data_IF_435583216973
#
_entry.id   IF_435583216973
#
_cell.length_a   1.000
_cell.length_b   1.000
_cell.length_c   1.000
_cell.angle_alpha   90.00
_cell.angle_beta   90.00
_cell.angle_gamma   90.00
#
_symmetry.space_group_name_H-M   'P 1'
#
loop_
_entity.id
_entity.type
_entity.pdbx_description
1 polymer ?
#
# COMPACT_ATOMS: atom_id res chain seq x y z
N UNK A 1 3.63 -1.96 -14.56
CA UNK A 1 2.85 -1.02 -15.03
C UNK A 1 2.72 0.55 -15.35
N UNK A 2 2.46 1.32 -16.53
CA UNK A 2 3.19 2.45 -16.36
C UNK A 2 2.24 3.54 -15.04
N UNK A 3 3.26 4.09 -14.98
CA UNK A 3 3.36 4.98 -13.38
C UNK A 3 3.57 6.54 -14.33
N UNK A 4 2.64 7.72 -13.70
CA UNK A 4 2.66 8.94 -13.75
C UNK A 4 2.99 9.72 -12.96
N UNK A 5 4.06 10.47 -12.30
CA UNK A 5 4.41 11.32 -10.93
C UNK A 5 3.73 12.51 -10.69
N UNK A 6 3.25 12.98 -9.34
CA UNK A 6 2.45 14.03 -9.40
C UNK A 6 3.39 14.85 -9.95
N UNK A 7 4.46 15.32 -9.94
CA UNK A 7 5.44 16.35 -10.66
C UNK A 7 4.51 16.09 -12.52
N UNK A 8 4.45 15.38 -12.25
CA UNK A 8 4.15 15.39 -14.11
C UNK A 8 2.06 15.89 -14.34
N UNK A 9 1.79 15.36 -13.48
CA UNK A 9 0.67 15.69 -13.23
C UNK A 9 0.10 16.96 -13.03
N UNK A 10 0.94 17.23 -12.08
CA UNK A 10 0.89 18.90 -12.03
C UNK A 10 0.94 20.12 -13.13
N UNK A 11 2.54 19.42 -13.71
CA UNK A 11 3.12 20.48 -14.23
C UNK A 11 2.06 20.27 -15.84
N UNK A 12 1.42 19.13 -16.48
CA UNK A 12 0.54 19.19 -17.09
C UNK A 12 -1.34 19.80 -16.98
N UNK A 13 -1.29 19.81 -15.91
CA UNK A 13 -2.12 20.79 -15.35
C UNK A 13 -2.11 22.50 -14.94
N UNK A 14 -1.02 23.03 -15.19
CA UNK A 14 -0.52 23.94 -15.03
C UNK A 14 -0.49 24.25 -16.36
N UNK A 15 0.16 23.69 -17.13
CA UNK A 15 0.16 23.61 -18.56
C UNK A 15 -1.47 23.82 -19.21
N UNK A 16 -2.11 23.02 -18.86
CA UNK A 16 -3.77 23.11 -19.52
C UNK A 16 -4.40 24.52 -18.87
N UNK A 17 -4.09 24.96 -17.77
CA UNK A 17 -5.24 25.91 -17.14
C UNK A 17 -3.70 27.13 -17.25
N UNK A 18 -2.69 26.88 -18.19
CA UNK A 18 -2.27 28.26 -18.66
C UNK A 18 -1.04 28.89 -17.58
N UNK A 19 -0.62 28.28 -16.41
CA UNK A 19 0.08 28.77 -15.02
C UNK A 19 0.96 27.66 -14.94
N UNK A 20 1.73 27.33 -16.13
CA UNK A 20 3.20 26.96 -15.91
C UNK A 20 4.38 27.59 -16.59
N UNK A 21 5.56 27.49 -15.46
CA UNK A 21 6.48 28.72 -15.75
C UNK A 21 7.14 27.63 -14.92
N UNK A 22 8.51 27.12 -15.98
CA UNK A 22 9.57 26.47 -14.95
C UNK A 22 11.17 27.08 -15.17
N UNK A 23 11.84 27.61 -14.29
CA UNK A 23 13.15 27.91 -14.64
C UNK A 23 14.07 27.27 -13.34
N UNK A 24 15.33 28.06 -13.68
CA UNK A 24 16.57 27.46 -12.88
C UNK A 24 17.47 28.38 -12.30
N UNK A 25 17.53 28.63 -11.49
CA UNK A 25 18.18 29.76 -10.31
C UNK A 25 19.84 29.87 -11.04
N UNK A 26 20.06 31.03 -11.19
CA UNK A 26 20.99 31.58 -11.59
C UNK A 26 22.40 31.96 -10.91
N UNK A 27 22.13 31.96 -9.83
CA UNK A 27 22.71 32.58 -8.43
C UNK A 27 22.30 32.30 -6.88
N UNK A 28 23.21 31.96 -6.52
CA UNK A 28 23.12 31.66 -4.91
C UNK A 28 22.02 32.81 -4.65
N UNK A 29 21.04 32.22 -3.45
CA UNK A 29 19.89 33.37 -3.17
C UNK A 29 20.28 33.17 -1.03
N UNK A 30 19.39 33.35 -0.70
CA UNK A 30 19.37 33.03 0.45
C UNK A 30 18.33 32.10 1.01
N UNK A 31 17.99 31.77 2.31
CA UNK A 31 16.55 31.08 2.70
C UNK A 31 15.26 31.82 2.31
N UNK A 32 15.51 33.35 2.34
CA UNK A 32 14.60 34.08 2.22
C UNK A 32 14.44 34.80 0.69
N UNK A 33 15.25 34.71 -0.37
CA UNK A 33 15.60 35.04 -1.73
C UNK A 33 15.87 33.52 -2.90
N UNK A 34 15.29 33.80 -3.77
CA UNK A 34 15.78 33.50 -5.06
C UNK A 34 16.04 34.51 -5.91
N UNK A 35 17.57 33.65 -6.91
CA UNK A 35 18.05 34.72 -7.51
C UNK A 35 17.97 34.30 -9.50
N UNK A 36 17.35 34.48 -10.21
CA UNK A 36 16.94 34.17 -11.58
C UNK A 36 17.46 35.38 -12.43
N UNK A 37 18.43 35.55 -13.45
CA UNK A 37 18.57 36.45 -13.78
C UNK A 37 17.62 36.04 -15.32
N UNK A 38 17.07 35.05 -15.62
CA UNK A 38 16.46 34.94 -16.57
C UNK A 38 14.54 35.21 -16.76
N UNK A 39 14.27 35.54 -15.67
CA UNK A 39 12.96 36.19 -15.30
C UNK A 39 12.72 37.48 -16.12
N UNK A 40 13.61 37.96 -16.69
CA UNK A 40 13.23 39.03 -17.24
C UNK A 40 12.52 39.19 -18.68
N UNK A 41 13.27 37.64 -19.06
CA UNK A 41 12.38 37.12 -20.43
C UNK A 41 11.07 36.53 -20.40
N UNK A 42 10.53 36.78 -19.18
CA UNK A 42 9.32 35.95 -19.11
C UNK A 42 8.46 37.54 -19.39
N UNK A 43 7.09 37.30 -19.78
CA UNK A 43 6.28 38.09 -19.50
C UNK A 43 5.97 39.26 -18.53
N UNK A 44 6.06 40.21 -18.42
CA UNK A 44 6.34 41.32 -17.32
C UNK A 44 6.97 41.06 -16.63
N UNK A 45 8.41 40.25 -17.02
CA UNK A 45 9.46 40.19 -15.88
C UNK A 45 10.63 41.80 -16.05
N UNK A 46 9.98 42.20 -16.87
CA UNK A 46 10.93 43.99 -16.98
C UNK A 46 9.59 44.43 -15.60
N UNK A 47 8.94 44.38 -15.49
CA UNK A 47 7.80 44.88 -14.46
C UNK A 47 8.08 44.69 -13.13
N UNK A 48 8.14 46.22 -12.78
CA UNK A 48 8.23 46.18 -10.84
C UNK A 48 6.81 45.54 -10.33
N UNK A 49 7.00 44.61 -9.00
CA UNK A 49 6.07 44.01 -8.79
C UNK A 49 5.05 42.60 -9.56
N UNK A 50 5.66 42.27 -10.72
CA UNK A 50 5.04 41.15 -11.55
C UNK A 50 4.62 40.31 -10.76
N UNK A 51 5.58 39.66 -10.27
CA UNK A 51 5.87 38.25 -9.76
C UNK A 51 5.20 38.21 -8.44
N UNK A 52 4.95 39.24 -7.92
CA UNK A 52 4.25 39.62 -6.24
C UNK A 52 3.13 38.80 -6.09
N UNK A 53 3.26 38.32 -5.33
CA UNK A 53 1.41 36.90 -4.76
C UNK A 53 1.92 35.74 -5.88
N UNK A 54 2.65 35.67 -6.24
CA UNK A 54 2.83 33.95 -7.00
C UNK A 54 3.21 33.29 -6.15
N UNK A 55 3.26 31.87 -6.33
CA UNK A 55 4.26 31.28 -5.79
C UNK A 55 5.85 30.16 -6.49
N UNK A 56 6.72 30.72 -5.92
CA UNK A 56 7.64 29.67 -6.31
C UNK A 56 8.10 28.13 -5.76
N UNK A 57 7.86 27.20 -6.24
CA UNK A 57 7.92 26.36 -6.02
C UNK A 57 9.46 25.39 -6.36
N UNK A 58 9.88 25.14 -5.76
CA UNK A 58 11.51 24.52 -5.74
C UNK A 58 11.23 22.64 -6.35
N UNK A 59 11.48 22.49 -7.46
CA UNK A 59 11.64 21.04 -8.04
C UNK A 59 13.06 20.06 -7.99
N UNK A 60 13.68 21.03 -7.47
CA UNK A 60 15.26 20.33 -7.37
C UNK A 60 16.23 21.04 -6.07
N UNK A 61 17.40 20.45 -5.47
CA UNK A 61 18.14 20.86 -4.46
C UNK A 61 17.19 21.05 -3.47
N UNK A 62 17.95 21.60 -2.00
CA UNK A 62 17.60 21.28 -0.80
C UNK A 62 16.17 21.44 -0.73
N UNK A 63 15.79 22.29 -1.19
CA UNK A 63 14.18 22.60 -0.70
C UNK A 63 13.00 21.89 -1.96
N UNK A 64 13.67 20.82 -2.48
CA UNK A 64 13.05 20.33 -3.26
C UNK A 64 10.95 19.67 -2.84
N UNK A 65 10.22 20.11 -3.54
CA UNK A 65 8.97 19.78 -3.05
C UNK A 65 8.35 20.81 -2.12
N UNK A 66 8.95 22.12 -1.81
CA UNK A 66 8.20 22.96 -1.04
C UNK A 66 7.95 24.08 -1.58
N UNK A 67 6.87 24.92 -1.61
CA UNK A 67 6.78 26.14 -2.41
C UNK A 67 6.61 27.42 -1.25
N UNK A 68 6.69 28.79 -1.69
CA UNK A 68 6.80 29.78 -1.07
C UNK A 68 5.86 30.98 -1.95
N UNK A 69 5.00 31.73 -0.96
CA UNK A 69 4.29 32.85 -2.09
C UNK A 69 6.07 33.92 -1.89
N UNK A 70 5.65 34.48 -2.97
CA UNK A 70 6.25 35.84 -3.36
C UNK A 70 6.06 37.21 -2.90
N UNK A 71 6.21 37.71 -2.09
CA UNK A 71 6.41 39.01 -1.10
C UNK A 71 6.44 39.78 -1.91
N UNK A 72 7.99 40.06 -2.81
CA UNK A 72 8.12 41.14 -3.70
C UNK A 72 9.33 41.00 -4.71
N UNK A 73 9.41 41.69 -5.85
CA UNK A 73 9.97 41.07 -6.97
C UNK A 73 10.72 42.15 -7.35
N UNK A 74 12.31 42.43 -7.39
CA UNK A 74 13.66 42.89 -7.15
C UNK A 74 14.14 42.72 -8.84
N UNK A 75 13.26 43.85 -9.44
CA UNK A 75 13.46 43.70 -11.34
C UNK A 75 14.70 44.17 -11.41
N UNK A 76 16.05 44.64 -10.65
CA UNK A 76 16.71 45.19 -11.24
C UNK A 76 17.88 44.03 -10.49
N UNK A 77 18.12 43.20 -9.88
CA UNK A 77 18.75 42.48 -9.44
C UNK A 77 18.14 41.03 -9.84
N UNK A 78 16.75 40.86 -10.28
CA UNK A 78 16.26 39.94 -10.54
C UNK A 78 15.94 38.83 -9.46
N UNK A 79 15.44 39.55 -8.91
CA UNK A 79 15.15 38.30 -7.08
C UNK A 79 13.73 38.17 -6.71
N UNK A 80 13.94 37.39 -6.55
CA UNK A 80 12.19 37.31 -6.29
C UNK A 80 12.47 36.87 -4.33
N UNK A 81 11.78 37.53 -3.63
CA UNK A 81 11.99 37.44 -1.79
C UNK A 81 10.81 36.80 -1.38
N UNK A 82 10.86 35.73 -0.97
CA UNK A 82 9.65 34.82 -0.91
C UNK A 82 8.63 35.80 1.34
N UNK A 83 7.98 35.34 1.17
CA UNK A 83 6.99 35.77 2.22
C UNK A 83 7.63 34.88 3.59
N UNK A 84 7.77 33.42 3.36
CA UNK A 84 8.70 32.56 4.79
C UNK A 84 9.40 32.44 4.14
N UNK A 85 10.88 32.01 5.17
CA UNK A 85 12.15 31.05 4.23
C UNK A 85 11.68 29.61 4.73
N UNK A 86 12.38 29.29 3.06
CA UNK A 86 12.75 27.97 2.47
C UNK A 86 13.05 27.72 4.16
N UNK A 87 13.57 26.17 3.96
CA UNK A 87 14.41 25.35 5.45
C UNK A 87 15.85 25.28 5.06
N UNK A 88 16.56 25.91 3.87
CA UNK A 88 17.86 26.00 3.63
C UNK A 88 17.80 26.86 2.91
N UNK A 89 19.54 27.76 2.38
CA UNK A 89 19.60 28.63 1.18
C UNK A 89 19.33 28.49 -0.53
N UNK A 90 18.79 28.79 -1.24
CA UNK A 90 18.77 28.46 -2.50
C UNK A 90 19.80 29.03 -3.26
N UNK A 91 20.49 27.33 -3.39
CA UNK A 91 21.76 27.22 -4.30
C UNK A 91 21.45 28.03 -5.84
N UNK A 92 22.36 27.78 -6.53
CA UNK A 92 22.51 28.17 -7.89
C UNK A 92 21.98 26.93 -8.64
N UNK A 93 21.92 26.66 -9.60
CA UNK A 93 21.28 25.64 -10.82
C UNK A 93 19.54 24.60 -10.07
N UNK A 94 19.43 25.64 -8.65
CA UNK A 94 18.30 24.99 -8.54
C UNK A 94 16.68 25.16 -9.61
N UNK A 95 16.37 24.44 -9.98
CA UNK A 95 15.38 23.94 -10.76
C UNK A 95 13.92 24.49 -9.86
N UNK A 96 12.67 25.37 -10.44
CA UNK A 96 11.82 25.54 -9.56
C UNK A 96 10.45 26.09 -10.61
N UNK A 97 9.76 26.12 -10.25
CA UNK A 97 8.74 26.43 -11.06
C UNK A 97 7.58 27.85 -10.40
N UNK A 98 7.13 28.57 -10.88
CA UNK A 98 5.93 29.63 -11.21
C UNK A 98 4.81 29.29 -10.82
N UNK A 99 4.01 29.71 -10.39
CA UNK A 99 2.45 29.80 -10.49
C UNK A 99 1.61 31.04 -9.65
N UNK A 100 0.53 31.41 -10.79
CA UNK A 100 -0.48 32.56 -10.12
C UNK A 100 -1.11 31.65 -8.72
N UNK A 101 -1.39 30.82 -8.87
CA UNK A 101 -2.01 30.11 -7.93
C UNK A 101 -1.38 28.79 -7.13
N UNK A 102 -2.00 28.74 -5.76
CA UNK A 102 -1.27 28.01 -4.53
C UNK A 102 -1.19 26.87 -5.28
N UNK A 103 0.27 25.91 -5.42
CA UNK A 103 0.20 24.20 -5.80
C UNK A 103 -0.58 23.20 -4.99
N UNK A 104 -0.79 23.84 -3.87
CA UNK A 104 -1.48 23.10 -3.15
C UNK A 104 -3.23 22.89 -4.04
N UNK A 105 -3.55 23.75 -3.85
CA UNK A 105 -5.01 23.80 -5.00
C UNK A 105 -4.83 22.87 -6.14
N UNK A 106 -3.80 22.61 -6.72
CA UNK A 106 -3.59 22.22 -8.26
C UNK A 106 -3.38 20.03 -7.89
N UNK A 107 -2.63 19.89 -6.33
CA UNK A 107 -2.25 18.84 -5.88
C UNK A 107 -3.96 17.98 -5.48
N UNK A 108 -4.75 19.24 -4.34
CA UNK A 108 -5.89 18.69 -4.16
C UNK A 108 -6.93 18.15 -5.21
N UNK A 109 -6.84 19.34 -6.59
CA UNK A 109 -7.60 18.82 -7.28
C UNK A 109 -7.55 17.69 -8.10
N UNK A 110 -6.06 17.05 -8.16
CA UNK A 110 -5.88 15.89 -9.21
C UNK A 110 -6.19 14.93 -8.13
N UNK A 111 -5.92 14.50 -6.95
CA UNK A 111 -6.41 13.69 -6.02
C UNK A 111 -7.84 13.79 -6.38
N UNK A 112 -8.93 14.56 -5.75
CA UNK A 112 -9.96 14.79 -5.96
C UNK A 112 -10.35 14.48 -7.62
N UNK A 113 -9.56 14.44 -8.55
CA UNK A 113 -9.91 14.00 -9.78
C UNK A 113 -9.74 12.28 -10.11
N UNK A 114 -9.01 11.69 -9.48
CA UNK A 114 -8.42 10.08 -9.40
C UNK A 114 -9.67 9.85 -8.45
N UNK A 115 -9.88 9.97 -7.57
CA UNK A 115 -11.29 9.51 -6.55
C UNK A 115 -12.44 9.18 -7.93
N UNK A 116 -12.97 10.52 -8.16
CA UNK A 116 -14.12 10.72 -9.08
C UNK A 116 -14.19 9.86 -10.15
N UNK A 117 -13.12 9.41 -10.65
CA UNK A 117 -12.88 8.78 -12.07
C UNK A 117 -13.15 6.83 -11.51
N UNK A 118 -12.85 6.81 -10.25
CA UNK A 118 -12.98 5.84 -10.19
C UNK A 118 -14.98 5.23 -10.38
N UNK A 119 -15.25 4.17 -10.76
CA UNK A 119 -14.62 2.37 -11.29
C UNK A 119 -14.19 2.67 -12.42
N UNK A 120 -14.46 3.42 -13.09
CA UNK A 120 -13.94 3.86 -15.01
C UNK A 120 -11.93 3.82 -14.81
N UNK A 121 -11.53 4.40 -14.12
CA UNK A 121 -10.35 4.05 -13.90
C UNK A 121 -10.02 3.27 -12.66
N UNK A 122 -9.08 2.32 -12.14
CA UNK A 122 -9.26 1.45 -11.09
C UNK A 122 -7.63 0.93 -11.30
N UNK A 123 -7.05 1.31 -10.18
CA UNK A 123 -5.98 -0.09 -9.49
C UNK A 123 -6.55 -1.61 -9.84
N UNK A 124 -6.00 -2.37 -10.58
CA UNK A 124 -6.22 -3.86 -9.93
C UNK A 124 -5.38 -4.41 -9.08
N UNK A 125 -6.33 -4.83 -7.86
CA UNK A 125 -5.87 -5.17 -6.60
C UNK A 125 -5.50 -6.57 -6.27
N UNK A 126 -4.38 -7.16 -6.46
CA UNK A 126 -4.02 -8.77 -5.55
C UNK A 126 -3.59 -8.69 -4.17
N UNK A 127 -4.33 -9.40 -3.39
CA UNK A 127 -4.41 -9.72 -2.19
C UNK A 127 -3.61 -11.11 -1.69
N UNK A 128 -3.07 -11.06 -0.87
CA UNK A 128 -2.67 -12.74 -0.73
C UNK A 128 -2.67 -12.92 0.61
N UNK A 129 -2.91 -11.65 1.16
CA UNK A 129 -3.17 -11.77 2.93
C UNK A 129 -3.67 -13.02 3.46
N UNK A 130 -4.40 -13.51 3.40
CA UNK A 130 -5.43 -14.31 3.89
C UNK A 130 -5.11 -15.58 3.28
N UNK A 131 -4.49 -16.32 4.93
CA UNK A 131 -4.48 -17.47 4.95
C UNK A 131 -5.37 -18.51 5.24
N UNK A 132 -6.09 -19.48 4.91
CA UNK A 132 -7.49 -20.53 5.54
C UNK A 132 -7.21 -20.68 6.93
N UNK A 133 -8.07 -20.83 7.24
CA UNK A 133 -8.41 -21.19 8.77
C UNK A 133 -7.03 -20.42 9.78
N UNK A 134 -5.82 -19.34 9.52
CA UNK A 134 -5.40 -18.85 9.97
C UNK A 134 -5.95 -17.83 11.32
N UNK A 135 -5.38 -18.24 12.47
CA UNK A 135 -6.22 -17.30 14.18
C UNK A 135 -5.33 -16.01 14.11
N UNK A 136 -3.60 -16.26 13.47
CA UNK A 136 -2.72 -15.04 13.25
C UNK A 136 -3.34 -13.72 12.61
N UNK A 137 -3.22 -12.56 12.97
CA UNK A 137 -2.51 -10.96 12.69
C UNK A 137 -1.31 -11.39 12.10
N UNK A 138 -0.94 -10.34 10.95
CA UNK A 138 0.18 -9.77 10.44
C UNK A 138 1.45 -11.28 10.20
N UNK A 139 0.88 -12.36 10.09
CA UNK A 139 1.53 -13.78 10.13
C UNK A 139 2.45 -13.64 9.15
N UNK A 140 2.19 -12.86 8.08
CA UNK A 140 3.03 -12.18 6.54
C UNK A 140 4.13 -11.08 7.14
N UNK A 141 4.05 -10.39 8.38
CA UNK A 141 4.94 -9.17 8.69
C UNK A 141 4.40 -8.10 7.53
N UNK A 142 4.00 -7.93 7.00
CA UNK A 142 3.53 -6.94 5.60
C UNK A 142 3.46 -5.27 6.68
N UNK A 143 3.32 -4.98 7.82
CA UNK A 143 2.93 -4.59 8.52
C UNK A 143 3.52 -4.24 10.03
N UNK A 144 4.09 -3.36 9.44
CA UNK A 144 5.38 -2.43 10.10
C UNK A 144 5.41 -1.21 10.39
N UNK A 145 5.42 -0.80 11.96
CA UNK A 145 5.47 0.61 12.54
C UNK A 145 5.91 0.75 13.77
N UNK A 146 6.95 0.71 13.61
CA UNK A 146 8.12 0.92 14.49
C UNK A 146 8.35 -0.23 15.55
N UNK A 147 7.83 -1.71 14.90
CA UNK A 147 7.62 -3.04 15.44
C UNK A 147 6.66 -3.76 14.41
N UNK A 148 6.05 -5.37 14.56
CA UNK A 148 5.36 -5.94 13.68
C UNK A 148 3.84 -5.78 14.36
N UNK A 149 2.81 -5.57 14.11
CA UNK A 149 1.87 -4.78 14.71
C UNK A 149 1.00 -6.44 14.77
N UNK A 150 0.51 -6.15 15.81
CA UNK A 150 -0.31 -7.45 16.22
C UNK A 150 0.84 -8.31 17.23
N UNK A 151 2.08 -7.93 16.85
CA UNK A 151 3.29 -9.05 17.63
C UNK A 151 3.76 -8.38 19.05
N UNK A 152 4.09 -8.92 19.79
CA UNK A 152 4.67 -8.50 21.15
C UNK A 152 6.06 -9.11 21.08
N UNK A 153 7.12 -8.32 21.37
CA UNK A 153 8.58 -8.56 21.52
C UNK A 153 8.92 -8.53 22.97
N UNK A 154 9.57 -10.02 23.35
CA UNK A 154 10.01 -10.70 24.92
C UNK A 154 11.41 -10.63 24.22
N UNK A 155 12.14 -10.47 25.43
CA UNK A 155 13.73 -10.70 25.94
C UNK A 155 14.57 -9.44 25.03
N UNK A 156 13.74 -8.05 24.27
CA UNK A 156 14.75 -7.27 24.34
C UNK A 156 15.11 -7.32 22.73
N UNK A 157 14.45 -8.34 21.53
CA UNK A 157 14.94 -7.99 20.32
C UNK A 157 15.28 -6.88 19.85
N UNK A 158 15.89 -6.88 18.94
CA UNK A 158 15.98 -5.68 17.68
C UNK A 158 15.09 -6.46 16.50
N UNK A 159 14.15 -5.83 16.06
CA UNK A 159 13.06 -6.44 15.03
C UNK A 159 12.95 -5.43 14.12
N UNK A 160 13.04 -5.59 12.75
CA UNK A 160 12.91 -4.79 11.44
C UNK A 160 12.75 -5.20 10.55
N UNK A 161 11.96 -5.05 9.44
CA UNK A 161 11.04 -4.88 7.86
C UNK A 161 12.64 -5.24 7.19
N UNK A 162 12.89 -6.62 7.33
CA UNK A 162 13.67 -6.83 5.82
C UNK A 162 12.93 -7.30 4.70
N UNK A 163 13.76 -6.12 3.23
CA UNK A 163 12.93 -6.15 1.96
C UNK A 163 13.61 -7.38 1.31
N UNK A 164 14.80 -7.21 1.06
CA UNK A 164 15.58 -7.94 0.42
C UNK A 164 15.91 -9.38 0.70
N UNK A 165 15.33 -9.96 1.90
CA UNK A 165 15.48 -12.06 1.73
C UNK A 165 14.21 -11.56 2.42
N UNK A 166 13.26 -12.43 1.91
CA UNK A 166 11.48 -12.21 1.93
C UNK A 166 10.82 -13.32 0.92
N UNK A 167 10.46 -14.28 1.92
CA UNK A 167 9.49 -15.59 1.73
C UNK A 167 8.37 -15.40 0.77
N UNK A 168 7.57 -14.55 0.28
CA UNK A 168 6.17 -13.90 0.04
C UNK A 168 6.51 -12.58 0.57
N UNK A 169 5.33 -12.03 -0.66
CA UNK A 169 5.03 -10.63 0.01
C UNK A 169 5.99 -9.79 -0.64
N UNK A 170 6.03 -8.72 0.50
CA UNK A 170 6.75 -7.52 0.24
C UNK A 170 8.05 -6.71 0.87
N UNK A 171 7.80 -7.73 2.72
CA UNK A 171 9.09 -7.61 3.86
C UNK A 171 8.50 -9.07 4.46
N UNK A 172 9.76 -8.97 5.50
CA UNK A 172 9.58 -10.80 6.39
C UNK A 172 10.23 -9.64 7.39
N UNK A 173 10.25 -10.51 8.92
CA UNK A 173 10.41 -10.34 9.71
C UNK A 173 12.23 -10.37 10.35
N UNK A 174 12.76 -9.89 10.23
CA UNK A 174 13.95 -9.86 10.73
C UNK A 174 14.07 -9.95 12.27
N UNK A 175 14.89 -10.36 13.43
CA UNK A 175 15.15 -10.33 14.45
C UNK A 175 16.08 -11.12 14.54
N UNK A 176 16.70 -9.83 15.42
CA UNK A 176 18.77 -10.48 16.29
C UNK A 176 17.90 -10.21 17.58
N UNK A 177 18.00 -11.85 18.17
CA UNK A 177 18.35 -11.98 19.76
C UNK A 177 19.26 -10.81 20.61
N UNK A 178 19.12 -10.26 21.76
CA UNK A 178 19.83 -9.52 22.84
C UNK A 178 21.39 -10.21 23.12
N UNK A 179 22.00 -9.75 23.60
CA UNK A 179 23.27 -10.56 23.94
C UNK A 179 23.16 -10.98 25.20
N UNK A 180 23.19 -12.74 25.29
CA UNK A 180 23.19 -13.14 26.42
C UNK A 180 21.46 -13.47 27.18
N UNK A 181 20.32 -13.42 25.72
CA UNK A 181 19.15 -13.55 26.13
C UNK A 181 18.32 -14.48 24.62
N UNK A 182 17.67 -14.79 24.60
CA UNK A 182 16.71 -15.17 23.77
C UNK A 182 15.64 -14.10 23.05
N UNK A 183 15.95 -13.70 22.07
CA UNK A 183 14.59 -12.78 21.50
C UNK A 183 13.69 -13.47 20.74
N UNK A 184 12.17 -13.16 21.47
CA UNK A 184 11.50 -13.80 21.10
C UNK A 184 9.68 -12.44 19.97
N UNK A 185 9.32 -12.65 19.50
CA UNK A 185 8.15 -12.09 18.63
C UNK A 185 6.48 -13.20 19.51
N UNK A 186 5.93 -12.69 20.04
CA UNK A 186 5.18 -13.47 20.26
C UNK A 186 3.48 -12.77 19.95
N UNK A 187 2.35 -13.95 19.48
CA UNK A 187 1.08 -13.40 19.41
C UNK A 187 0.34 -14.27 20.14
N UNK A 188 -0.90 -13.27 21.39
CA UNK A 188 -1.84 -14.86 21.59
C UNK A 188 -2.85 -14.25 20.81
N UNK A 189 -3.65 -15.50 20.57
CA UNK A 189 -4.79 -15.67 19.98
C UNK A 189 -6.25 -15.82 20.62
N UNK A 190 -6.78 -15.56 20.50
CA UNK A 190 -8.49 -15.48 21.58
C UNK A 190 -9.48 -16.06 20.89
N UNK A 191 -9.30 -17.93 20.64
CA UNK A 191 -10.39 -18.13 20.13
C UNK A 191 -10.55 -18.09 21.33
N UNK A 192 -12.31 -18.85 21.36
CA UNK A 192 -12.97 -19.11 22.56
C UNK A 192 -12.41 -20.70 22.77
N UNK A 193 -11.69 -20.75 23.85
CA UNK A 193 -10.78 -21.94 24.07
C UNK A 193 -11.67 -23.03 24.55
N UNK A 194 -12.93 -23.00 24.82
CA UNK A 194 -13.51 -24.31 25.00
C UNK A 194 -13.72 -24.90 23.77
N UNK A 195 -14.22 -24.23 22.56
CA UNK A 195 -14.38 -24.82 21.70
C UNK A 195 -13.40 -25.58 20.57
N UNK A 196 -12.32 -25.01 21.05
CA UNK A 196 -11.06 -26.25 20.77
C UNK A 196 -9.93 -26.98 21.58
N UNK A 197 -10.64 -27.23 22.97
CA UNK A 197 -9.82 -27.77 23.85
C UNK A 197 -9.90 -29.48 22.93
N UNK A 198 -8.84 -29.96 23.70
CA UNK A 198 -8.67 -31.47 22.66
C UNK A 198 -8.78 -31.17 21.51
N UNK A 199 -8.75 -30.58 20.97
CA UNK A 199 -8.36 -30.30 18.85
C UNK A 199 -6.91 -29.90 18.59
N UNK A 200 -7.01 -30.31 17.52
CA UNK A 200 -4.98 -30.40 17.30
C UNK A 200 -5.33 -28.83 17.11
N UNK A 201 -3.92 -27.95 17.68
CA UNK A 201 -3.53 -26.66 16.55
C UNK A 201 -2.28 -27.38 15.83
N UNK A 202 -2.43 -26.88 14.81
CA UNK A 202 -0.88 -26.52 14.15
C UNK A 202 -0.36 -25.37 13.59
N UNK A 203 0.77 -25.10 14.07
CA UNK A 203 2.20 -23.75 13.99
C UNK A 203 2.68 -24.21 12.90
N UNK A 204 2.70 -23.27 11.48
CA UNK A 204 3.58 -23.35 10.74
C UNK A 204 4.51 -21.50 10.28
N UNK A 205 5.63 -21.83 10.27
CA UNK A 205 6.20 -20.38 9.62
C UNK A 205 7.12 -20.63 8.71
N UNK A 206 7.54 -19.98 7.77
CA UNK A 206 9.24 -19.78 6.68
C UNK A 206 10.15 -19.17 7.77
N UNK A 207 11.17 -20.21 7.81
CA UNK A 207 11.90 -19.80 9.16
C UNK A 207 13.46 -19.55 8.44
N UNK A 208 14.03 -18.60 8.18
CA UNK A 208 15.39 -18.63 7.79
C UNK A 208 16.65 -18.42 8.74
N UNK A 209 18.00 -19.14 8.51
CA UNK A 209 18.79 -18.61 9.50
C UNK A 209 20.38 -19.50 9.34
N UNK A 210 20.96 -18.84 9.20
CA UNK A 210 22.59 -18.70 8.55
C UNK A 210 23.34 -19.94 9.30
N UNK A 211 23.06 -20.19 10.84
CA UNK A 211 23.21 -21.03 12.07
C UNK A 211 22.38 -22.00 12.28
N UNK A 212 23.03 -23.05 12.92
CA UNK A 212 21.56 -24.28 13.30
C UNK A 212 21.58 -23.94 14.33
N UNK A 213 20.24 -24.45 15.32
CA UNK A 213 19.95 -24.08 16.34
C UNK A 213 20.01 -22.31 16.77
N UNK A 214 19.23 -21.54 16.05
CA UNK A 214 19.56 -20.11 15.79
C UNK A 214 17.76 -19.62 16.57
N UNK A 215 16.97 -20.60 15.51
CA UNK A 215 15.53 -19.96 15.86
C UNK A 215 14.66 -21.08 15.57
N UNK A 216 13.53 -20.89 16.34
CA UNK A 216 12.01 -22.44 15.92
C UNK A 216 10.92 -21.82 16.79
N UNK A 217 9.78 -22.39 16.43
CA UNK A 217 9.14 -21.72 17.09
C UNK A 217 7.67 -22.21 17.89
N UNK A 218 6.97 -22.13 18.69
CA UNK A 218 6.42 -22.81 19.53
C UNK A 218 5.33 -22.22 19.88
N UNK A 219 4.33 -23.16 20.43
CA UNK A 219 2.98 -22.68 21.33
C UNK A 219 2.89 -22.96 23.14
N UNK A 220 2.47 -22.11 23.46
CA UNK A 220 2.36 -21.79 24.80
C UNK A 220 1.05 -21.88 25.32
N UNK A 221 0.96 -22.72 25.88
CA UNK A 221 -0.70 -22.76 26.46
C UNK A 221 -1.14 -22.61 28.09
N UNK A 222 0.00 -21.84 28.55
CA UNK A 222 -0.31 -21.60 30.19
C UNK A 222 0.98 -20.71 30.67
N UNK A 223 2.32 -20.54 29.78
CA UNK A 223 3.39 -19.84 30.36
C UNK A 223 4.35 -20.66 30.87
N UNK A 224 4.22 -22.14 30.81
CA UNK A 224 4.77 -23.02 31.25
C UNK A 224 4.97 -24.67 30.52
N UNK A 225 3.40 -24.84 30.06
CA UNK A 225 3.52 -25.67 29.13
C UNK A 225 3.40 -25.41 27.67
N UNK A 226 4.75 -25.52 27.33
CA UNK A 226 5.18 -25.40 25.59
C UNK A 226 5.55 -26.13 24.64
N UNK A 227 4.90 -26.42 23.62
CA UNK A 227 5.23 -27.46 22.41
C UNK A 227 5.94 -27.00 21.63
N UNK A 228 7.38 -27.17 21.02
CA UNK A 228 8.42 -26.59 20.04
C UNK A 228 8.39 -27.63 19.37
N UNK A 229 8.59 -26.77 18.24
CA UNK A 229 9.33 -27.07 16.69
C UNK A 229 10.61 -27.73 16.90
N UNK A 230 11.66 -28.63 15.90
CA UNK A 230 12.48 -28.23 15.98
C UNK A 230 13.20 -27.44 15.51
N UNK A 231 14.61 -27.04 15.79
CA UNK A 231 15.48 -25.53 15.63
C UNK A 231 16.05 -26.17 13.71
N UNK A 232 16.11 -24.87 13.29
CA UNK A 232 16.10 -24.49 12.08
C UNK A 232 17.26 -25.18 11.92
N UNK A 233 18.12 -25.74 10.53
CA UNK A 233 19.12 -26.30 10.19
C UNK A 233 20.43 -25.75 9.83
N UNK A 234 20.29 -24.64 10.05
CA UNK A 234 21.35 -23.65 9.82
C UNK A 234 22.07 -23.44 8.38
N UNK A 235 21.70 -24.47 7.60
CA UNK A 235 21.65 -24.36 5.93
C UNK A 235 21.33 -22.76 5.05
N UNK A 236 21.67 -21.80 5.71
CA UNK A 236 21.33 -20.46 4.96
C UNK A 236 20.16 -20.48 3.45
N UNK A 237 19.17 -21.05 4.11
CA UNK A 237 17.87 -21.04 3.52
C UNK A 237 16.83 -20.49 4.13
N UNK A 238 15.49 -20.97 3.06
CA UNK A 238 14.23 -20.79 3.74
C UNK A 238 13.94 -22.38 4.41
N UNK A 239 13.32 -22.40 5.66
CA UNK A 239 12.88 -24.07 6.02
C UNK A 239 11.36 -23.66 6.90
N UNK A 240 10.48 -24.37 6.24
CA UNK A 240 8.85 -24.22 6.56
C UNK A 240 9.23 -25.51 8.54
N UNK A 241 9.24 -24.51 8.88
CA UNK A 241 8.98 -25.12 10.83
C UNK A 241 7.65 -25.22 10.91
N UNK A 242 7.76 -26.54 11.70
CA UNK A 242 6.17 -27.19 12.15
C UNK A 242 5.75 -27.42 13.03
N UNK A 243 4.94 -26.95 14.34
CA UNK A 243 4.74 -27.52 15.36
C UNK A 243 3.11 -28.04 15.36
N UNK A 244 2.63 -29.11 15.68
CA UNK A 244 1.39 -29.80 15.67
C UNK A 244 1.19 -30.45 17.27
N UNK A 245 0.63 -29.53 18.14
CA UNK A 245 0.05 -30.28 19.36
C UNK A 245 -1.60 -30.43 19.92
N UNK A 246 -1.99 -30.87 20.70
CA UNK A 246 -3.75 -30.97 21.45
C UNK A 246 -3.41 -30.16 22.06
N UNK A 247 -4.67 -29.13 21.98
CA UNK A 247 -4.69 -28.15 22.57
C UNK A 247 -5.44 -28.44 24.08
N UNK A 248 -4.42 -28.39 25.41
CA UNK A 248 -4.71 -29.42 26.93
C UNK A 248 -6.04 -28.42 27.39
N UNK A 249 -6.71 -29.48 28.43
CA UNK A 249 -8.04 -28.83 28.79
C UNK A 249 -7.88 -28.17 29.80
N UNK A 250 -6.67 -27.39 30.09
CA UNK A 250 -6.43 -26.88 31.25
C UNK A 250 -5.54 -25.36 30.73
N UNK A 251 -5.73 -25.74 29.29
CA UNK A 251 -5.37 -24.36 28.55
C UNK A 251 -5.47 -22.82 29.02
N UNK A 252 -4.51 -22.14 29.76
CA UNK A 252 -5.24 -20.44 29.91
C UNK A 252 -5.36 -19.46 28.99
N UNK A 253 -4.32 -20.02 27.55
CA UNK A 253 -4.02 -19.11 26.62
C UNK A 253 -3.44 -20.10 24.88
N UNK A 254 -3.50 -19.59 23.77
CA UNK A 254 -2.84 -20.31 22.49
C UNK A 254 -1.81 -18.92 22.46
N UNK A 255 -0.44 -18.97 22.73
CA UNK A 255 0.09 -17.85 22.52
C UNK A 255 1.70 -18.89 21.72
N UNK A 256 1.54 -18.22 20.56
CA UNK A 256 2.83 -18.24 19.15
C UNK A 256 3.85 -17.97 19.55
N UNK A 257 5.44 -18.29 20.08
CA UNK A 257 6.18 -17.34 19.97
C UNK A 257 7.05 -17.98 18.75
N UNK A 258 7.33 -16.83 18.10
CA UNK A 258 8.73 -16.81 17.45
C UNK A 258 10.01 -16.81 17.96
N UNK A 259 11.11 -17.60 17.76
CA UNK A 259 12.50 -17.25 19.33
C UNK A 259 13.70 -17.48 18.09
N UNK A 260 14.68 -16.62 18.20
CA UNK A 260 16.05 -16.47 18.22
C UNK A 260 16.88 -16.61 19.22
N UNK A 261 17.97 -17.36 19.65
CA UNK A 261 18.89 -17.27 19.99
C UNK A 261 19.72 -16.36 20.59
N UNK A 262 20.41 -16.42 21.65
CA UNK A 262 21.33 -14.97 22.18
C UNK A 262 22.00 -14.52 21.04
N UNK A 263 22.28 -13.42 20.55
CA UNK A 263 22.73 -12.90 19.76
C UNK A 263 22.60 -13.32 18.07
N UNK A 264 21.84 -14.29 17.99
CA UNK A 264 21.36 -14.88 16.58
C UNK A 264 20.48 -14.43 15.79
N UNK A 265 20.99 -14.34 14.47
CA UNK A 265 19.33 -13.63 13.57
C UNK A 265 18.79 -14.49 12.96
N UNK A 266 17.74 -14.29 12.65
CA UNK A 266 16.37 -15.09 12.09
C UNK A 266 15.71 -14.49 11.53
N UNK A 267 15.04 -15.37 10.04
CA UNK A 267 14.03 -14.11 9.31
C UNK A 267 12.61 -15.11 9.47
N UNK A 268 11.59 -14.24 9.58
CA UNK A 268 10.33 -15.27 9.99
C UNK A 268 9.57 -14.45 8.76
N UNK A 269 8.37 -15.46 7.90
CA UNK A 269 7.71 -15.12 7.46
C UNK A 269 6.46 -15.92 6.91
N UNK A 270 5.40 -15.22 6.22
CA UNK A 270 4.52 -16.27 5.64
C UNK A 270 4.21 -17.67 6.63
N UNK A 271 3.52 -17.26 7.88
CA UNK A 271 3.78 -18.07 8.91
C UNK A 271 1.79 -18.20 8.80
N UNK A 272 1.06 -19.08 9.73
CA UNK A 272 -0.12 -19.52 9.87
C UNK A 272 -0.38 -20.25 11.64
N UNK A 273 -1.60 -20.48 12.23
CA UNK A 273 -1.90 -20.96 12.83
C UNK A 273 -3.38 -21.68 12.79
N UNK A 274 -3.26 -22.74 12.76
CA UNK A 274 -4.93 -23.53 12.57
C UNK A 274 -5.29 -24.28 13.95
N UNK A 275 -6.43 -23.79 14.10
CA UNK A 275 -6.86 -24.37 15.60
C UNK A 275 -8.48 -24.31 15.12
N UNK A 276 -8.69 -25.68 14.06
CA UNK A 276 -10.72 -25.46 13.89
C UNK A 276 -10.78 -24.62 12.74
N UNK A 277 -12.01 -24.82 11.96
CA UNK A 277 -12.62 -24.03 11.09
C UNK A 277 -12.44 -22.64 10.94
N UNK A 278 -12.75 -21.21 10.30
CA UNK A 278 -13.13 -19.82 10.47
C UNK A 278 -13.26 -19.87 8.94
N UNK A 279 -14.94 -19.55 9.10
CA UNK A 279 -15.35 -19.66 7.86
C UNK A 279 -16.00 -18.15 6.91
N UNK A 280 -15.01 -17.18 7.68
CA UNK A 280 -15.16 -15.54 7.54
C UNK A 280 -14.10 -14.95 7.60
N UNK A 281 -13.93 -13.98 6.58
CA UNK A 281 -12.84 -13.51 6.63
C UNK A 281 -12.69 -12.31 5.84
N UNK A 282 -12.28 -10.94 7.01
CA UNK A 282 -12.47 -9.55 6.26
C UNK A 282 -11.70 -9.60 5.09
N UNK A 283 -12.54 -8.97 3.87
CA UNK A 283 -12.13 -8.73 2.80
C UNK A 283 -10.98 -6.72 2.76
N UNK A 284 -9.70 -7.16 2.48
CA UNK A 284 -8.76 -6.07 2.38
C UNK A 284 -9.62 -4.92 1.58
N UNK A 285 -9.75 -3.72 2.41
CA UNK A 285 -9.98 -2.42 1.91
C UNK A 285 -9.47 -1.69 0.74
N UNK A 286 -8.73 -2.18 0.22
CA UNK A 286 -7.76 -2.04 -0.96
C UNK A 286 -8.88 -2.31 -2.26
N UNK A 287 -9.87 -3.60 -1.94
CA UNK A 287 -10.40 -4.24 -2.45
C UNK A 287 -12.04 -3.52 -2.67
N UNK A 288 -12.87 -2.95 -4.10
CA UNK A 288 -13.91 -1.88 -3.43
C UNK A 288 -14.90 -2.63 -4.36
N UNK A 289 -15.65 -3.43 -4.08
CA UNK A 289 -16.82 -3.86 -4.18
C UNK A 289 -16.83 -5.49 -4.26
N UNK A 290 -15.87 -5.72 -3.27
CA UNK A 290 -15.30 -7.45 -3.45
C UNK A 290 -14.75 -7.93 -4.51
N UNK A 291 -14.21 -8.73 -4.22
CA UNK A 291 -13.20 -9.63 -5.36
C UNK A 291 -14.05 -9.91 -6.14
N UNK A 292 -13.20 -10.14 -7.45
CA UNK A 292 -13.89 -10.90 -8.65
C UNK A 292 -13.62 -11.92 -9.30
N UNK A 293 -12.15 -12.30 -8.26
CA UNK A 293 -11.73 -14.01 -8.20
C UNK A 293 -11.25 -14.13 -6.83
N UNK A 294 -11.55 -15.39 -6.52
CA UNK A 294 -11.01 -16.01 -5.56
C UNK A 294 -9.60 -16.65 -5.79
N UNK A 295 -9.24 -17.45 -5.73
CA UNK A 295 -7.92 -18.77 -6.01
C UNK A 295 -7.51 -19.06 -4.63
N UNK A 296 -7.27 -20.14 -4.71
CA UNK A 296 -5.95 -20.75 -3.44
C UNK A 296 -5.00 -20.94 -4.03
N UNK A 297 -4.09 -21.35 -3.03
CA UNK A 297 -2.66 -21.44 -3.11
C UNK A 297 -2.51 -23.01 -3.25
N UNK A 298 -1.45 -23.53 -4.18
CA UNK A 298 -1.58 -25.05 -4.74
C UNK A 298 -1.20 -25.75 -4.10
N UNK A 299 0.36 -25.46 -3.10
CA UNK A 299 1.09 -26.05 -2.38
C UNK A 299 1.55 -24.77 -1.17
N UNK A 300 1.66 -25.04 0.12
CA UNK A 300 2.11 -24.62 1.62
C UNK A 300 3.67 -24.39 0.96
N UNK A 301 4.23 -25.41 0.79
CA UNK A 301 5.68 -25.03 0.40
C UNK A 301 6.21 -24.11 -0.78
N UNK A 302 5.15 -24.05 -1.39
CA UNK A 302 5.40 -22.38 -2.31
C UNK A 302 4.48 -21.40 -2.15
N UNK A 303 4.47 -20.21 -1.57
CA UNK A 303 3.69 -19.06 -1.19
C UNK A 303 3.76 -18.48 -2.51
N UNK A 304 5.03 -18.48 -3.37
CA UNK A 304 4.53 -17.59 -4.72
C UNK A 304 4.44 -18.54 -5.97
N UNK A 305 4.08 -19.62 -5.65
CA UNK A 305 3.73 -20.77 -6.61
C UNK A 305 1.98 -20.87 -7.31
N UNK A 306 2.08 -21.73 -8.08
CA UNK A 306 0.79 -21.66 -8.41
C UNK A 306 -1.08 -21.63 -7.67
N UNK A 307 -1.14 -20.47 -7.93
CA UNK A 307 -2.98 -20.42 -7.86
C UNK A 307 -3.66 -20.95 -8.40
N UNK A 308 -4.73 -21.76 -8.20
CA UNK A 308 -5.88 -22.48 -8.72
C UNK A 308 -7.43 -22.30 -8.31
N UNK A 309 -8.60 -21.85 -9.48
CA UNK A 309 -10.03 -21.32 -8.97
C UNK A 309 -10.21 -22.68 -7.97
N UNK A 310 -11.27 -22.06 -6.95
CA UNK A 310 -12.00 -23.20 -6.01
C UNK A 310 -12.70 -23.85 -7.45
N UNK A 311 -12.86 -25.06 -7.76
CA UNK A 311 -14.09 -26.06 -8.56
C UNK A 311 -15.18 -25.29 -7.69
N UNK A 312 -16.13 -25.76 -8.28
CA UNK A 312 -17.61 -25.85 -7.76
C UNK A 312 -17.82 -26.40 -6.74
N UNK A 313 -18.40 -26.16 -5.73
CA UNK A 313 -18.52 -26.89 -4.51
C UNK A 313 -17.36 -27.13 -3.51
N UNK A 314 -16.36 -26.74 -4.12
CA UNK A 314 -15.01 -26.91 -3.21
C UNK A 314 -15.19 -26.60 -1.95
N UNK A 315 -14.17 -27.11 -1.30
CA UNK A 315 -13.96 -26.07 0.26
C UNK A 315 -12.38 -26.11 0.17
N UNK A 316 -12.03 -24.85 0.82
CA UNK A 316 -10.70 -24.72 0.29
C UNK A 316 -9.69 -25.20 1.78
N UNK A 317 -8.64 -25.30 1.36
CA UNK A 317 -7.74 -26.28 2.16
C UNK A 317 -7.01 -25.36 3.47
N UNK A 318 -6.97 -25.67 5.14
CA UNK A 318 -6.64 -25.14 5.62
C UNK A 318 -4.94 -25.08 5.64
N UNK A 319 -4.78 -23.94 5.58
CA UNK A 319 -2.86 -23.75 5.89
C UNK A 319 -2.79 -22.95 4.40
N UNK A 320 -3.67 -22.70 3.81
CA UNK A 320 -3.08 -22.43 1.94
C UNK A 320 -3.87 -20.76 2.14
N UNK A 321 -2.78 -19.92 1.36
CA UNK A 321 -3.23 -18.56 0.92
C UNK A 321 -4.47 -18.76 -0.10
N UNK A 322 -5.30 -17.66 0.23
CA UNK A 322 -6.09 -17.47 -0.43
C UNK A 322 -5.21 -15.86 -1.47
N UNK A 323 -6.18 -16.13 -2.96
CA UNK A 323 -5.67 -14.86 -3.72
C UNK A 323 -6.72 -14.19 -3.99
N UNK A 324 -6.83 -13.20 -3.99
CA UNK A 324 -8.53 -12.52 -4.10
C UNK A 324 -7.95 -11.01 -5.05
N UNK A 325 -8.42 -11.01 -5.77
CA UNK A 325 -8.21 -10.08 -7.18
C UNK A 325 -9.63 -9.33 -7.28
N UNK A 326 -9.35 -8.44 -7.66
CA UNK A 326 -10.13 -7.11 -7.78
C UNK A 326 -9.74 -6.02 -8.33
N UNK A 327 -11.02 -5.05 -7.88
CA UNK A 327 -10.02 -3.82 -8.42
C UNK A 327 -10.21 -2.63 -7.37
N UNK A 328 -9.59 -1.47 -7.04
CA UNK A 328 -9.51 -0.48 -6.20
C UNK A 328 -9.24 1.00 -6.59
N UNK A 329 -9.24 2.25 -5.24
CA UNK A 329 -8.56 3.30 -5.96
C UNK A 329 -7.39 3.24 -6.50
N UNK A 330 -6.78 4.22 -7.45
CA UNK A 330 -5.47 4.60 -8.07
C UNK A 330 -4.95 5.15 -7.29
N UNK A 331 -3.70 4.97 -6.62
CA UNK A 331 -3.03 5.66 -5.47
C UNK A 331 -2.91 7.08 -5.81
N UNK A 332 -3.03 7.97 -4.50
CA UNK A 332 -3.29 9.41 -4.58
C UNK A 332 -1.69 9.81 -4.05
N UNK A 333 -1.29 10.68 -4.86
CA UNK A 333 0.19 10.92 -4.79
C UNK A 333 0.52 12.06 -3.78
N UNK A 334 0.91 11.78 -2.90
CA UNK A 334 1.48 12.96 -1.21
C UNK A 334 2.71 13.40 -1.62
N UNK A 335 3.81 13.29 -2.52
CA UNK A 335 4.79 13.83 -2.70
C UNK A 335 5.42 13.97 -4.49
N UNK A 336 6.22 14.56 -4.69
CA UNK A 336 6.31 14.81 -6.08
C UNK A 336 6.86 13.58 -6.92
N UNK A 337 7.64 12.86 -6.24
CA UNK A 337 7.91 11.31 -6.42
C UNK A 337 7.19 10.78 -6.43
N UNK A 338 6.12 10.33 -5.55
CA UNK A 338 5.15 9.44 -5.54
C UNK A 338 4.04 9.59 -7.35
N UNK A 339 3.52 8.50 -7.47
CA UNK A 339 2.91 7.96 -8.63
C UNK A 339 1.46 7.42 -8.53
N UNK A 340 0.88 7.47 -9.09
CA UNK A 340 -0.32 6.85 -9.73
C UNK A 340 -0.12 6.46 -11.08
N UNK A 341 -1.27 4.97 -10.60
CA UNK A 341 -0.66 3.48 -11.22
C UNK A 341 -1.04 3.71 -12.90
N UNK A 342 -1.24 4.92 -13.64
CA UNK A 342 -1.64 5.14 -15.35
C UNK A 342 -0.29 5.85 -15.70
N UNK A 343 -0.64 5.46 -17.09
CA UNK A 343 -0.18 6.12 -18.08
C UNK A 343 -1.18 6.77 -18.99
N UNK A 344 -0.67 7.21 -20.35
CA UNK A 344 -1.02 7.59 -21.49
C UNK A 344 -2.22 6.56 -22.01
N UNK A 345 -3.34 7.14 -22.41
CA UNK A 345 -4.05 8.81 -22.69
C UNK A 345 -4.77 8.72 -21.44
N UNK A 346 -5.03 7.64 -20.31
CA UNK A 346 -5.56 7.96 -19.25
C UNK A 346 -5.31 9.42 -18.20
N UNK A 347 -3.96 9.07 -18.55
CA UNK A 347 -3.81 10.97 -17.64
C UNK A 347 -3.67 12.08 -18.15
N UNK A 348 -4.10 12.10 -19.51
CA UNK A 348 -5.11 13.62 -19.52
C UNK A 348 -5.83 13.49 -19.11
N UNK A 349 -7.04 12.59 -18.86
CA UNK A 349 -8.21 12.15 -18.64
C UNK A 349 -8.79 13.10 -17.13
N UNK A 350 -7.17 12.26 -16.32
CA UNK A 350 -6.82 12.69 -14.81
C UNK A 350 -6.94 14.16 -14.75
N UNK A 351 -5.98 14.90 -15.99
CA UNK A 351 -5.70 16.51 -16.07
C UNK A 351 -7.05 17.25 -16.50
N UNK A 352 -7.67 16.83 -16.83
CA UNK A 352 -9.14 17.50 -17.58
C UNK A 352 -10.09 17.84 -16.39
N UNK A 353 -10.54 16.49 -15.40
CA UNK A 353 -11.12 16.80 -14.23
C UNK A 353 -10.35 17.63 -13.38
N UNK A 354 -9.17 17.23 -13.36
CA UNK A 354 -8.27 17.83 -12.10
C UNK A 354 -8.87 19.62 -12.60
N UNK A 355 -8.74 20.03 -13.93
CA UNK A 355 -8.45 21.64 -14.53
C UNK A 355 -10.08 21.63 -13.82
N UNK A 356 -11.46 21.17 -14.44
CA UNK A 356 -12.76 21.24 -13.46
C UNK A 356 -12.85 21.39 -12.27
N UNK A 357 -12.18 20.86 -11.55
CA UNK A 357 -12.25 20.96 -9.93
C UNK A 357 -11.55 22.05 -9.61
N UNK A 358 -10.28 22.30 -10.21
CA UNK A 358 -9.48 23.45 -9.48
C UNK A 358 -10.38 24.43 -9.86
N UNK A 359 -10.46 25.15 -11.35
CA UNK A 359 -11.81 26.12 -11.46
C UNK A 359 -13.00 26.04 -10.87
N UNK A 360 -13.53 25.14 -10.20
CA UNK A 360 -14.70 24.75 -9.50
C UNK A 360 -14.74 25.31 -8.06
N UNK A 361 -13.39 25.33 -7.75
CA UNK A 361 -12.89 25.74 -6.27
C UNK A 361 -12.55 27.28 -6.28
N UNK A 362 -12.03 27.63 -7.49
CA UNK A 362 -11.68 28.98 -7.62
C UNK A 362 -13.12 30.09 -7.81
N UNK A 363 -14.18 29.56 -8.37
CA UNK A 363 -15.66 30.10 -8.26
C UNK A 363 -15.98 30.32 -7.30
N UNK A 364 -16.00 29.16 -6.28
CA UNK A 364 -15.95 29.30 -4.81
C UNK A 364 -15.63 30.42 -3.93
N UNK A 365 -14.26 31.19 -4.19
CA UNK A 365 -14.19 31.70 -3.48
C UNK A 365 -14.04 33.03 -4.32
N UNK A 366 -14.37 33.60 -5.54
CA UNK A 366 -14.47 34.89 -6.41
C UNK A 366 -15.77 35.48 -6.26
N UNK A 367 -15.53 36.84 -5.57
CA UNK A 367 -16.56 37.88 -6.36
C UNK A 367 -17.21 37.56 -7.67
N UNK A 368 -18.27 37.90 -7.59
CA UNK A 368 -19.37 37.86 -8.47
C UNK A 368 -19.07 38.04 -10.45
N UNK A 369 -17.86 38.85 -10.53
CA UNK A 369 -17.42 39.24 -12.03
C UNK A 369 -16.34 38.02 -12.47
N UNK A 370 -15.71 37.80 -11.87
CA UNK A 370 -14.41 36.36 -11.64
C UNK A 370 -15.45 35.24 -11.68
N UNK A 371 -16.58 35.18 -11.06
CA UNK A 371 -17.30 33.79 -10.97
C UNK A 371 -17.70 33.41 -12.14
N UNK A 372 -18.16 34.78 -13.37
CA UNK A 372 -18.71 34.24 -14.51
C UNK A 372 -17.68 33.49 -15.42
N UNK A 373 -16.39 34.46 -15.68
CA UNK A 373 -15.21 33.63 -16.20
C UNK A 373 -14.42 32.17 -15.85
N UNK A 374 -14.77 31.63 -14.60
CA UNK A 374 -14.48 30.48 -13.45
C UNK A 374 -15.70 29.49 -14.58
N UNK A 375 -17.10 29.57 -13.94
CA UNK A 375 -17.66 29.22 -14.32
C UNK A 375 -18.16 28.78 -15.67
N UNK A 376 -17.80 29.39 -16.74
CA UNK A 376 -17.42 29.34 -18.19
C UNK A 376 -16.49 28.19 -18.65
N UNK A 377 -15.30 28.24 -17.71
CA UNK A 377 -14.20 27.22 -17.30
C UNK A 377 -14.31 26.02 -16.86
N UNK A 378 -14.99 25.54 -15.77
CA UNK A 378 -15.71 25.02 -15.48
C UNK A 378 -16.66 24.11 -16.59
N UNK A 379 -17.68 24.87 -17.18
CA UNK A 379 -18.47 24.38 -18.42
C UNK A 379 -17.60 23.68 -19.29
N UNK A 380 -16.57 24.12 -19.70
CA UNK A 380 -15.65 23.86 -20.74
C UNK A 380 -15.14 22.71 -20.58
N UNK A 381 -14.30 22.67 -19.05
CA UNK A 381 -13.38 21.73 -18.64
C UNK A 381 -14.30 19.88 -18.23
N UNK A 382 -15.92 20.72 -17.76
CA UNK A 382 -16.71 19.40 -18.18
C UNK A 382 -16.94 18.65 -19.21
N UNK A 383 -17.32 19.45 -20.43
CA UNK A 383 -17.77 19.07 -21.69
C UNK A 383 -16.34 17.91 -22.66
N UNK A 384 -14.85 18.50 -21.95
CA UNK A 384 -14.18 17.85 -21.92
C UNK A 384 -13.46 16.85 -21.03
N UNK A 385 -13.83 16.78 -19.99
CA UNK A 385 -13.59 15.82 -19.29
C UNK A 385 -14.77 14.47 -20.00
N UNK A 386 -15.93 15.00 -20.06
CA UNK A 386 -16.60 13.76 -20.67
C UNK A 386 -16.42 13.33 -22.18
N UNK A 387 -15.74 14.42 -22.75
CA UNK A 387 -15.88 13.93 -24.27
C UNK A 387 -14.84 12.68 -24.33
N UNK A 388 -13.13 13.03 -23.32
CA UNK A 388 -12.25 12.16 -22.55
C UNK A 388 -12.48 10.63 -21.85
N UNK A 389 -13.62 11.11 -20.97
CA UNK A 389 -13.93 9.62 -20.72
C UNK A 389 -14.95 9.21 -21.40
N UNK A 390 -15.56 9.43 -22.66
CA UNK A 390 -16.27 8.64 -23.60
C UNK A 390 -15.25 8.00 -24.49
N UNK A 391 -13.76 8.48 -24.69
CA UNK A 391 -12.89 8.14 -26.01
C UNK A 391 -12.81 6.54 -25.33
N UNK A 392 -12.26 6.03 -26.93
CA UNK A 392 -12.15 4.43 -26.86
C UNK A 392 -10.59 4.46 -26.27
N UNK A 393 -10.55 3.44 -25.61
CA UNK A 393 -9.40 2.86 -24.57
C UNK A 393 -9.25 3.63 -23.33
N UNK A 394 -10.11 4.87 -23.19
CA UNK A 394 -9.28 5.10 -21.85
C UNK A 394 -10.09 4.83 -20.46
N UNK A 395 -11.27 4.41 -20.69
CA UNK A 395 -12.00 3.55 -19.58
C UNK A 395 -11.10 2.11 -19.65
N UNK A 396 -11.25 1.64 -18.50
CA UNK A 396 -10.75 0.32 -18.17
C UNK A 396 -11.48 -0.91 -18.13
N UNK A 397 -11.33 -1.60 -18.96
CA UNK A 397 -12.50 -3.04 -18.83
C UNK A 397 -12.29 -3.50 -17.25
N UNK A 398 -13.64 -3.87 -16.72
CA UNK A 398 -13.85 -4.17 -15.20
C UNK A 398 -13.01 -6.07 -15.72
N UNK A 399 -12.77 -6.08 -15.17
CA UNK A 399 -12.13 -7.78 -15.05
C UNK A 399 -13.80 -8.75 -15.11
N UNK A 400 -13.53 -9.71 -15.75
CA UNK A 400 -14.62 -10.67 -15.77
C UNK A 400 -14.73 -11.20 -14.15
N UNK A 401 -15.82 -11.55 -13.90
CA UNK A 401 -16.48 -12.11 -12.68
C UNK A 401 -16.48 -13.69 -12.14
N UNK A 402 -15.91 -14.18 -11.14
CA UNK A 402 -16.25 -15.15 -11.39
C UNK A 402 -17.05 -15.65 -10.24
N UNK A 403 -18.73 -16.01 -10.59
CA UNK A 403 -19.84 -16.09 -9.76
C UNK A 403 -19.42 -17.43 -8.48
N UNK A 404 -19.04 -16.82 -6.86
CA UNK A 404 -19.05 -17.60 -6.56
C UNK A 404 -19.07 -19.44 -6.25
N UNK A 405 -19.88 -19.97 -7.48
CA UNK A 405 -19.61 -21.35 -7.98
C UNK A 405 -20.56 -22.20 -6.48
N UNK A 406 -21.11 -21.49 -5.53
CA UNK A 406 -21.57 -22.36 -4.55
C UNK A 406 -20.38 -22.60 -3.34
N UNK A 407 -19.24 -21.90 -3.45
CA UNK A 407 -18.17 -21.85 -2.92
C UNK A 407 -17.72 -21.15 -1.44
N UNK A 408 -18.56 -19.78 -1.85
CA UNK A 408 -18.41 -18.78 -1.40
C UNK A 408 -19.41 -17.19 -1.65
N UNK A 409 -19.46 -16.69 -0.65
CA UNK A 409 -20.39 -15.41 -0.88
C UNK A 409 -19.53 -14.18 -0.49
N UNK A 410 -20.45 -13.24 -0.22
CA UNK A 410 -20.49 -11.81 0.32
C UNK A 410 -20.86 -11.68 1.49
N UNK A 411 -20.53 -11.31 2.40
CA UNK A 411 -21.27 -10.24 3.32
C UNK A 411 -20.95 -9.26 3.95
N UNK A 412 -21.86 -8.41 4.29
CA UNK A 412 -21.36 -6.69 4.07
C UNK A 412 -22.28 -6.38 5.91
N UNK A 413 -21.57 -5.67 6.88
CA UNK A 413 -21.99 -5.39 8.32
C UNK A 413 -21.57 -4.44 8.22
N UNK A 414 -21.64 -3.59 9.80
CA UNK A 414 -21.05 -2.66 10.08
C UNK A 414 -19.40 -2.33 9.94
N UNK A 415 -18.70 -3.23 10.52
CA UNK A 415 -17.37 -3.48 10.55
C UNK A 415 -16.73 -3.93 9.86
N UNK A 416 -17.77 -4.25 8.77
CA UNK A 416 -16.95 -4.42 7.09
C UNK A 416 -17.31 -5.25 6.33
N UNK A 417 -16.26 -5.63 5.18
CA UNK A 417 -17.22 -6.98 4.44
C UNK A 417 -16.31 -8.20 4.11
N UNK A 418 -16.71 -8.92 3.70
CA UNK A 418 -16.60 -10.29 4.36
C UNK A 418 -16.73 -11.64 3.15
N UNK A 419 -15.30 -11.92 3.17
CA UNK A 419 -15.68 -13.67 2.28
C UNK A 419 -16.18 -14.35 2.98
N UNK A 420 -17.24 -15.25 3.02
CA UNK A 420 -17.66 -16.24 3.64
C UNK A 420 -17.94 -17.99 2.70
N UNK A 421 -17.09 -18.95 3.16
CA UNK A 421 -17.36 -20.38 3.06
C UNK A 421 -18.22 -20.96 3.39
N UNK A 422 -19.21 -21.26 2.73
CA UNK A 422 -20.53 -21.71 2.64
C UNK A 422 -20.41 -23.28 3.11
N UNK A 423 -19.64 -23.79 3.38
CA UNK A 423 -19.64 -25.17 3.59
C UNK A 423 -18.26 -25.83 4.31
N UNK A 424 -19.01 -26.66 5.69
CA UNK A 424 -17.82 -27.46 6.51
C UNK A 424 -16.83 -27.86 6.25
N UNK A 425 -15.53 -27.65 6.67
CA UNK A 425 -14.68 -27.91 6.28
C UNK A 425 -14.71 -29.46 7.28
N UNK A 426 -14.98 -30.71 6.67
CA UNK A 426 -14.75 -32.12 7.81
C UNK A 426 -12.95 -32.48 7.18
N UNK A 427 -12.28 -32.23 8.29
CA UNK A 427 -10.76 -32.98 8.24
C UNK A 427 -11.03 -34.32 7.76
N UNK A 428 -11.58 -35.09 7.40
CA UNK A 428 -11.67 -36.24 6.79
C UNK A 428 -11.82 -35.98 5.18
N UNK A 429 -12.13 -35.19 4.81
CA UNK A 429 -11.95 -34.71 2.62
C UNK A 429 -10.77 -34.08 2.62
N UNK A 430 -9.95 -35.34 2.42
CA UNK A 430 -8.53 -35.11 1.70
C UNK A 430 -8.26 -34.13 0.60
N UNK A 431 -7.35 -33.24 0.45
CA UNK A 431 -6.82 -32.03 -0.48
C UNK A 431 -7.83 -32.26 -1.65
N UNK A 432 -8.37 -31.36 -1.95
CA UNK A 432 -9.26 -31.48 -3.50
C UNK A 432 -8.59 -31.13 -4.16
N UNK A 433 -7.03 -30.15 -3.96
CA UNK A 433 -6.36 -29.87 -4.87
C UNK A 433 -5.23 -31.26 -5.51
N UNK A 434 -5.13 -32.09 -4.79
CA UNK A 434 -4.54 -33.02 -4.76
C UNK A 434 -5.27 -34.18 -5.29
N UNK A 435 -6.78 -34.28 -5.10
CA UNK A 435 -7.65 -34.83 -6.04
C UNK A 435 -7.69 -34.63 -7.13
N UNK A 436 -7.53 -33.58 -8.01
CA UNK A 436 -7.71 -32.93 -9.12
C UNK A 436 -6.05 -33.37 -9.76
N UNK A 437 -5.25 -33.40 -9.28
CA UNK A 437 -3.84 -34.27 -9.52
C UNK A 437 -3.86 -35.50 -9.89
N UNK A 438 -4.64 -36.55 -9.41
CA UNK A 438 -4.46 -37.85 -9.45
C UNK A 438 -5.84 -38.08 -10.70
N UNK A 439 -7.00 -36.90 -11.01
CA UNK A 439 -8.15 -37.30 -12.04
C UNK A 439 -7.36 -36.92 -12.92
N UNK A 440 -6.08 -35.77 -12.96
CA UNK A 440 -5.79 -35.50 -15.02
C UNK A 440 -4.48 -36.78 -15.14
N UNK A 441 -4.55 -37.87 -14.61
CA UNK A 441 -3.49 -38.82 -15.31
C UNK A 441 -4.85 -40.10 -15.28
N UNK A 442 -5.89 -39.83 -15.01
CA UNK A 442 -7.04 -41.10 -15.53
C UNK A 442 -7.72 -40.54 -16.43
#
# INVERSE_FOLDING_TARGET
MATTTRAVLRQRLSEAIGDYRSQTTTSEGTTTTLVDTTLKNLPGGGDTNHFEEWYALCTSGANEGTFRRVSRYNVQTTTLVVESAFGSAVDTTVNYELHRYDPSHKHNSINRAIEELYPSLHKRVRDETLVVDDLLSNSDFETFSGGFTGWTEVGSPTVSAETSLVMHGSQAAKMVGAAGATGQLTQTVTPNVHEITNKSATLKFWVYATEADTARIRLDWDGSDIDSSDYHSGKDQWELLSVTATVPSDATQIKVILEAAASGTAYFDAGWLVSGPKYQYTIPTTIIGGPYYVSQQFSETDPDGPYYQLPRNAVPTAGRRLRLEGIGLLSRPSSDSATVELGEPRTSTIVAYAARYFYRMLAGDSALEANARWNAAVEMWSSEAARMASAPGVRMPKPGAQKGRQVWHLEEDSDGRYIVFDRSRDTSMGDWAAQRASGAWS
#
